data_IF_336287847019
#
_entry.id   IF_336287847019
#
_cell.length_a   1.000
_cell.length_b   1.000
_cell.length_c   1.000
_cell.angle_alpha   90.00
_cell.angle_beta   90.00
_cell.angle_gamma   90.00
#
_symmetry.space_group_name_H-M   'P 1'
#
loop_
_entity.id
_entity.type
_entity.pdbx_description
1 polymer ?
#
# COMPACT_ATOMS: atom_id res chain seq x y z
N UNK A 1 36.20 16.85 -3.81
CA UNK A 1 34.93 16.76 -3.95
C UNK A 1 34.78 15.77 -4.72
N UNK A 2 35.33 15.45 -6.07
CA UNK A 2 35.10 14.09 -6.78
C UNK A 2 35.59 12.94 -6.06
N UNK A 3 36.72 13.11 -5.18
CA UNK A 3 37.18 11.83 -4.23
C UNK A 3 36.38 11.55 -2.72
N UNK A 4 35.43 12.51 -2.44
CA UNK A 4 34.55 12.29 -1.67
C UNK A 4 33.13 11.62 -1.94
N UNK A 5 32.90 12.24 -3.74
CA UNK A 5 31.87 11.41 -3.85
C UNK A 5 32.20 10.00 -4.51
N UNK A 6 33.47 9.64 -5.32
CA UNK A 6 33.91 8.38 -5.70
C UNK A 6 33.86 7.66 -3.95
N UNK A 7 34.10 7.90 -2.64
CA UNK A 7 34.57 7.41 -1.66
C UNK A 7 32.54 7.15 -0.96
N UNK A 8 31.69 8.11 -0.78
CA UNK A 8 30.42 7.54 -0.98
C UNK A 8 30.25 6.87 -1.79
N UNK A 9 30.30 6.67 -2.97
CA UNK A 9 29.67 6.19 -4.14
C UNK A 9 30.29 4.04 -3.97
N UNK A 10 31.83 4.26 -3.58
CA UNK A 10 32.34 3.02 -2.92
C UNK A 10 31.58 2.56 -1.57
N UNK A 11 31.75 3.32 -0.51
CA UNK A 11 30.67 2.94 0.45
C UNK A 11 29.18 2.38 0.76
N UNK A 12 28.49 3.37 -0.45
CA UNK A 12 27.07 3.16 -1.49
C UNK A 12 27.56 1.28 -1.87
N UNK A 13 28.64 0.43 -2.41
CA UNK A 13 28.48 -0.76 -3.10
C UNK A 13 28.23 -1.49 -1.76
N UNK A 14 28.50 -1.20 -0.51
CA UNK A 14 28.94 -1.98 0.89
C UNK A 14 27.70 -2.01 1.80
N UNK A 15 26.59 -0.46 1.35
CA UNK A 15 25.19 -0.36 2.64
C UNK A 15 24.39 -1.52 2.31
N UNK A 16 23.63 -2.33 3.45
CA UNK A 16 22.87 -2.62 3.40
C UNK A 16 21.81 -2.15 3.16
N UNK A 17 21.02 -2.16 2.60
CA UNK A 17 18.78 -1.82 3.03
C UNK A 17 18.23 -2.18 4.26
N UNK A 18 18.40 -0.83 4.69
CA UNK A 18 17.95 -1.12 6.48
C UNK A 18 18.89 -1.63 7.27
N UNK A 19 19.91 -1.04 7.91
CA UNK A 19 21.13 -1.99 8.10
C UNK A 19 20.54 -1.65 9.86
N UNK A 20 19.93 -1.10 10.55
CA UNK A 20 19.16 -1.53 11.51
C UNK A 20 18.77 -2.94 11.49
N UNK A 21 18.00 -3.36 11.44
CA UNK A 21 17.35 -4.81 11.04
C UNK A 21 17.48 -5.62 10.05
N UNK A 22 18.69 -5.56 9.25
CA UNK A 22 19.15 -6.60 8.24
C UNK A 22 19.49 -7.61 8.81
N UNK A 23 19.04 -8.92 8.05
CA UNK A 23 19.42 -9.72 8.35
C UNK A 23 18.58 -10.39 10.06
N UNK A 24 18.21 -9.87 10.69
CA UNK A 24 17.98 -9.56 12.38
C UNK A 24 17.71 -11.07 12.96
N UNK A 25 16.64 -11.24 11.89
CA UNK A 25 15.81 -12.53 11.99
C UNK A 25 16.77 -13.97 11.51
N UNK A 26 17.17 -14.88 12.48
CA UNK A 26 17.93 -16.30 12.24
C UNK A 26 17.04 -17.34 11.73
N UNK A 27 17.32 -17.66 10.32
CA UNK A 27 16.44 -19.25 10.12
C UNK A 27 17.17 -20.59 10.68
N UNK A 28 15.95 -21.37 11.10
CA UNK A 28 16.50 -22.49 11.73
C UNK A 28 17.31 -23.43 10.60
N UNK A 29 18.36 -24.08 11.55
CA UNK A 29 18.54 -25.31 10.23
C UNK A 29 17.62 -26.37 10.26
N UNK A 30 16.47 -26.42 9.90
CA UNK A 30 15.36 -27.56 9.63
C UNK A 30 14.90 -27.49 8.06
N UNK A 31 14.25 -28.15 8.09
CA UNK A 31 13.47 -28.57 6.90
C UNK A 31 12.23 -28.62 6.80
N UNK A 32 11.90 -28.16 8.15
CA UNK A 32 10.15 -28.19 8.30
C UNK A 32 9.47 -27.23 7.80
N UNK A 33 8.65 -27.62 6.57
CA UNK A 33 8.03 -26.79 6.35
C UNK A 33 7.33 -25.47 7.35
N UNK A 34 6.49 -26.29 8.00
CA UNK A 34 5.47 -25.28 9.16
C UNK A 34 6.37 -24.04 9.97
N UNK A 35 7.24 -25.17 9.73
CA UNK A 35 8.72 -24.02 11.03
C UNK A 35 9.18 -22.96 10.26
N UNK A 36 9.91 -23.67 9.12
CA UNK A 36 10.12 -22.42 7.81
C UNK A 36 9.07 -21.17 7.47
N UNK A 37 8.14 -21.36 7.48
CA UNK A 37 6.63 -20.72 7.58
C UNK A 37 6.41 -19.91 7.94
N UNK A 38 6.29 -20.41 9.70
CA UNK A 38 6.71 -19.53 10.51
C UNK A 38 7.41 -18.41 10.60
N UNK A 39 8.48 -18.70 10.04
CA UNK A 39 9.87 -17.35 10.38
C UNK A 39 9.61 -16.90 9.31
N UNK A 40 9.45 -16.97 7.85
CA UNK A 40 9.56 -16.29 6.96
C UNK A 40 8.18 -15.74 6.70
N UNK A 41 6.74 -15.79 7.67
CA UNK A 41 5.23 -15.35 7.90
C UNK A 41 6.06 -13.88 8.43
N UNK A 42 5.47 -12.69 7.62
CA UNK A 42 5.36 -11.19 8.83
C UNK A 42 5.83 -10.32 7.48
N UNK A 43 6.80 -10.24 6.78
CA UNK A 43 7.15 -9.46 5.71
C UNK A 43 6.09 -9.42 4.77
N UNK A 44 5.23 -9.92 3.95
CA UNK A 44 4.17 -10.44 3.41
C UNK A 44 2.91 -9.58 4.30
N UNK A 45 2.75 -9.25 5.60
CA UNK A 45 1.66 -8.89 6.40
C UNK A 45 1.96 -7.42 6.28
N UNK A 46 3.04 -6.88 6.84
CA UNK A 46 3.73 -5.71 6.77
C UNK A 46 3.29 -5.16 5.45
N UNK A 47 3.21 -5.37 3.88
CA UNK A 47 2.95 -4.99 2.79
C UNK A 47 2.13 -5.37 2.72
N UNK A 48 1.01 -5.87 3.14
CA UNK A 48 -0.27 -5.91 2.52
C UNK A 48 -0.81 -5.02 3.68
N UNK A 49 -0.66 -5.14 4.25
CA UNK A 49 -1.42 -3.99 5.40
C UNK A 49 -1.67 -2.08 4.68
N UNK A 50 -0.58 -2.06 4.08
CA UNK A 50 -0.80 -0.59 3.30
C UNK A 50 -1.89 -1.33 2.11
N UNK A 51 -2.34 -2.22 1.55
CA UNK A 51 -3.40 -1.97 0.41
C UNK A 51 -5.24 -2.02 1.63
N UNK A 52 -4.93 -1.82 2.42
CA UNK A 52 -6.33 -2.23 3.64
C UNK A 52 -6.39 -0.25 4.09
N UNK A 53 -5.24 0.64 3.29
CA UNK A 53 -5.12 2.41 4.16
C UNK A 53 -6.66 3.03 3.90
N UNK A 54 -6.78 3.97 4.29
CA UNK A 54 -8.21 4.50 4.36
C UNK A 54 -8.26 5.28 3.02
N UNK A 55 -7.13 5.30 1.73
CA UNK A 55 -7.20 5.39 0.63
C UNK A 55 -8.09 4.63 -0.14
N UNK A 56 -7.30 3.36 0.11
CA UNK A 56 -8.43 2.09 -0.91
C UNK A 56 -9.25 2.18 -0.23
N UNK A 57 -10.25 2.19 0.99
CA UNK A 57 -11.30 2.73 1.69
C UNK A 57 -12.20 3.78 0.42
N UNK A 58 -11.73 4.75 0.46
CA UNK A 58 -12.32 5.92 -0.16
C UNK A 58 -12.36 5.36 -1.56
N UNK A 59 -11.68 4.87 -2.36
CA UNK A 59 -11.91 3.97 -3.58
C UNK A 59 -13.24 2.95 -3.60
N UNK A 60 -12.78 2.16 -2.84
CA UNK A 60 -13.64 0.64 -2.86
C UNK A 60 -15.20 1.15 -2.13
N UNK A 61 -15.30 2.15 -1.30
CA UNK A 61 -16.72 2.58 -0.83
C UNK A 61 -17.25 3.76 -1.91
N UNK A 62 -17.12 4.65 -2.83
CA UNK A 62 -16.96 5.28 -3.69
C UNK A 62 -17.50 4.26 -4.53
N UNK A 63 -16.67 3.50 -5.28
CA UNK A 63 -17.35 2.36 -5.90
C UNK A 63 -18.18 1.63 -5.89
N UNK A 64 -18.76 1.14 -4.49
CA UNK A 64 -19.85 0.25 -4.41
C UNK A 64 -20.85 1.34 -4.22
N UNK A 65 -20.70 2.41 -3.85
CA UNK A 65 -21.90 2.69 -3.52
C UNK A 65 -22.63 3.71 -4.92
N UNK A 66 -21.21 4.01 -5.60
CA UNK A 66 -22.03 4.46 -6.87
C UNK A 66 -22.19 3.55 -7.98
N UNK A 67 -21.89 2.45 -7.80
CA UNK A 67 -21.21 1.50 -9.31
C UNK A 67 -21.59 -0.12 -9.03
N UNK A 68 -22.32 -0.46 -7.64
CA UNK A 68 -22.77 -1.40 -7.23
C UNK A 68 -21.08 -2.42 -7.39
N UNK A 69 -21.81 -3.64 -7.79
CA UNK A 69 -20.52 -5.01 -7.59
C UNK A 69 -19.89 -4.55 -9.03
N UNK A 70 -20.06 -3.93 -9.87
CA UNK A 70 -19.05 -3.79 -10.78
C UNK A 70 -17.50 -3.57 -10.72
N UNK A 71 -17.30 -2.76 -10.02
CA UNK A 71 -15.75 -2.84 -9.99
C UNK A 71 -15.07 -3.77 -9.25
N UNK A 72 -15.66 -4.90 -8.88
CA UNK A 72 -15.46 -5.82 -7.64
C UNK A 72 -13.82 -6.46 -8.90
N UNK A 73 -14.39 -6.99 -10.44
CA UNK A 73 -13.47 -7.00 -11.64
C UNK A 73 -12.22 -6.23 -11.03
N UNK A 74 -12.55 -4.78 -11.01
CA UNK A 74 -10.85 -3.81 -11.14
C UNK A 74 -10.22 -4.50 -9.44
N UNK A 75 -11.02 -4.55 -8.16
CA UNK A 75 -10.26 -4.94 -7.40
C UNK A 75 -9.38 -6.67 -7.43
N UNK A 76 -9.83 -7.31 -8.23
CA UNK A 76 -9.84 -8.45 -8.31
C UNK A 76 -8.11 -8.51 -9.34
N UNK A 77 -8.34 -8.08 -10.50
CA UNK A 77 -7.41 -7.69 -11.38
C UNK A 77 -6.00 -6.57 -10.76
N UNK A 78 -6.69 -6.04 -9.73
CA UNK A 78 -5.26 -5.28 -9.11
C UNK A 78 -4.84 -5.48 -8.22
N UNK A 79 -5.29 -6.82 -7.72
CA UNK A 79 -4.92 -7.14 -6.43
C UNK A 79 -3.57 -8.45 -7.17
N UNK A 80 -4.26 -9.13 -8.65
CA UNK A 80 -3.62 -9.98 -9.03
C UNK A 80 -2.02 -9.17 -9.68
N UNK A 81 -2.22 -7.89 -10.07
CA UNK A 81 -0.99 -7.06 -10.54
C UNK A 81 -0.20 -6.97 -9.42
N UNK A 82 -1.07 -6.62 -8.43
CA UNK A 82 0.34 -6.38 -7.04
C UNK A 82 0.42 -7.94 -6.27
N UNK A 83 -0.37 -9.05 -6.88
CA UNK A 83 1.03 -9.89 -6.26
C UNK A 83 1.92 -10.46 -7.32
N UNK A 84 1.59 -10.26 -8.23
CA UNK A 84 2.25 -10.48 -9.32
C UNK A 84 4.22 -9.46 -9.09
N UNK A 85 3.75 -8.27 -9.17
CA UNK A 85 4.57 -7.06 -9.33
C UNK A 85 5.95 -7.17 -7.76
N UNK A 86 4.96 -7.45 -6.48
CA UNK A 86 4.93 -7.81 -5.42
C UNK A 86 6.22 -9.15 -5.05
N UNK A 87 5.51 -10.16 -5.99
CA UNK A 87 6.60 -11.04 -6.41
C UNK A 87 7.76 -10.78 -7.16
N UNK A 88 8.04 -9.82 -7.58
CA UNK A 88 9.13 -9.33 -8.49
C UNK A 88 9.96 -8.96 -7.45
N UNK A 89 9.43 -7.70 -6.64
CA UNK A 89 10.06 -6.63 -5.91
C UNK A 89 10.73 -7.69 -4.63
N UNK A 90 9.98 -8.69 -3.79
CA UNK A 90 10.94 -9.68 -3.23
C UNK A 90 11.72 -10.58 -3.59
N UNK A 91 11.74 -11.17 -4.84
CA UNK A 91 12.78 -11.87 -5.81
C UNK A 91 14.20 -10.85 -5.90
N UNK A 92 13.81 -9.74 -6.07
CA UNK A 92 14.61 -8.67 -6.75
C UNK A 92 15.74 -8.67 -5.15
N UNK A 93 14.93 -8.43 -4.42
CA UNK A 93 15.78 -7.96 -2.67
C UNK A 93 16.52 -9.47 -2.29
N UNK A 94 15.68 -10.82 -2.65
CA UNK A 94 16.45 -12.02 -2.35
C UNK A 94 17.74 -12.39 -3.38
N UNK A 95 17.31 -12.38 -4.65
CA UNK A 95 18.15 -12.66 -5.55
C UNK A 95 19.53 -11.77 -5.93
N UNK A 96 19.19 -10.26 -5.56
CA UNK A 96 20.42 -9.62 -5.41
C UNK A 96 20.77 -8.79 -4.39
N UNK A 97 20.35 -8.78 -3.10
CA UNK A 97 20.45 -8.29 -2.16
C UNK A 97 20.70 -7.19 -2.12
N UNK A 98 19.95 -6.29 -2.67
CA UNK A 98 19.42 -4.99 -3.22
C UNK A 98 18.04 -4.77 -3.13
N UNK A 99 17.38 -3.83 -2.00
CA UNK A 99 16.20 -3.29 -2.31
C UNK A 99 15.71 -2.50 -4.26
N UNK A 100 14.92 -2.02 -4.45
CA UNK A 100 14.63 -1.61 -5.24
C UNK A 100 15.13 -0.19 -5.82
N UNK A 101 15.05 0.28 -4.75
CA UNK A 101 15.45 1.83 -4.75
C UNK A 101 16.95 2.03 -4.37
N UNK A 102 17.85 1.20 -4.34
CA UNK A 102 19.19 0.73 -4.20
C UNK A 102 19.61 0.31 -5.93
N UNK A 103 19.00 -0.67 -6.42
CA UNK A 103 19.58 -1.18 -7.78
C UNK A 103 19.10 -0.12 -8.61
N UNK A 104 17.94 0.95 -8.72
CA UNK A 104 17.83 2.56 -9.31
C UNK A 104 18.58 3.31 -8.92
N UNK A 105 18.90 3.49 -7.92
CA UNK A 105 20.19 4.56 -7.42
C UNK A 105 21.14 3.97 -8.38
N UNK A 106 21.91 2.97 -8.30
CA UNK A 106 23.33 2.42 -8.80
C UNK A 106 22.97 2.63 -10.39
N UNK A 107 21.80 2.05 -10.95
CA UNK A 107 21.91 1.67 -12.65
C UNK A 107 21.85 3.34 -13.08
N UNK A 108 20.94 4.10 -12.54
CA UNK A 108 20.78 5.63 -13.29
C UNK A 108 21.51 6.53 -13.03
N UNK A 109 21.43 7.70 -13.64
CA UNK A 109 22.53 8.93 -13.43
C UNK A 109 21.69 9.76 -12.49
N UNK A 110 22.50 9.92 -11.43
CA UNK A 110 22.20 10.85 -10.58
C UNK A 110 21.09 11.94 -10.63
N UNK A 111 20.92 12.84 -11.78
CA UNK A 111 19.55 13.34 -12.30
C UNK A 111 18.08 12.38 -12.55
N UNK A 112 18.38 11.30 -12.85
CA UNK A 112 17.29 10.24 -13.09
C UNK A 112 17.09 9.64 -11.75
N UNK A 113 17.92 9.79 -10.93
CA UNK A 113 17.91 9.13 -9.75
C UNK A 113 17.15 10.20 -8.83
N UNK A 114 17.54 11.34 -8.42
CA UNK A 114 16.68 12.14 -7.75
C UNK A 114 15.31 12.78 -8.35
N UNK A 115 15.04 12.42 -9.81
CA UNK A 115 13.77 12.97 -10.31
C UNK A 115 12.95 11.27 -9.62
N UNK A 116 13.16 10.45 -9.74
CA UNK A 116 12.25 8.98 -9.19
C UNK A 116 12.41 9.52 -8.05
N UNK A 117 13.19 9.76 -7.13
CA UNK A 117 13.32 10.04 -5.39
C UNK A 117 12.15 11.23 -5.34
N UNK A 118 11.92 12.08 -5.87
CA UNK A 118 10.90 13.16 -5.91
C UNK A 118 9.63 12.51 -6.25
N UNK A 119 9.53 12.09 -7.05
CA UNK A 119 8.62 11.36 -7.33
C UNK A 119 7.60 10.29 -6.16
N UNK A 120 8.45 9.92 -5.76
CA UNK A 120 8.55 8.68 -4.99
C UNK A 120 8.01 9.43 -3.35
N UNK A 121 8.39 10.43 -3.45
CA UNK A 121 8.30 11.41 -1.95
C UNK A 121 7.01 11.94 -2.37
N UNK A 122 6.72 12.38 -2.88
CA UNK A 122 5.63 13.25 -3.04
C UNK A 122 3.98 12.23 -3.11
N UNK A 123 4.52 10.63 -3.83
CA UNK A 123 3.55 9.16 -3.55
C UNK A 123 3.45 9.15 -2.25
N UNK A 124 4.55 9.01 -1.61
CA UNK A 124 4.57 8.52 -0.19
C UNK A 124 3.48 10.13 0.82
N UNK A 125 4.08 11.10 0.36
CA UNK A 125 3.56 12.28 0.82
C UNK A 125 1.54 11.86 0.80
N UNK A 126 1.32 11.86 -0.29
CA UNK A 126 -0.14 11.74 -0.55
C UNK A 126 -0.67 10.35 -0.10
N UNK A 127 0.31 9.49 -0.07
CA UNK A 127 -0.48 8.17 1.22
C UNK A 127 -0.77 8.46 2.68
N UNK A 128 0.60 9.67 2.92
CA UNK A 128 0.68 10.35 3.89
C UNK A 128 -0.54 11.35 4.56
N UNK A 129 -1.01 11.62 3.25
CA UNK A 129 -2.11 12.91 3.28
C UNK A 129 -3.45 11.94 3.86
N UNK A 130 -3.27 10.55 3.08
CA UNK A 130 -4.94 9.80 3.21
C UNK A 130 -5.26 9.05 4.67
N UNK A 131 -4.12 8.94 5.08
CA UNK A 131 -3.59 8.05 6.75
C UNK A 131 -4.06 9.18 7.66
N UNK A 132 -3.73 10.80 7.21
CA UNK A 132 -3.85 11.71 8.59
C UNK A 132 -5.44 12.07 7.97
N UNK A 133 -5.96 11.72 6.86
CA UNK A 133 -7.60 12.20 6.79
C UNK A 133 -8.33 10.67 6.84
N UNK A 134 -7.85 9.83 7.33
CA UNK A 134 -8.25 8.53 7.45
C UNK A 134 -8.62 8.59 9.24
N UNK A 135 -7.72 9.27 9.76
CA UNK A 135 -7.34 8.80 11.14
C UNK A 135 -8.55 9.98 11.94
N UNK A 136 -7.79 11.47 11.17
CA UNK A 136 -8.89 12.33 12.08
C UNK A 136 -10.14 12.45 11.49
N UNK A 137 -10.60 11.76 10.50
CA UNK A 137 -12.28 11.07 10.53
C UNK A 137 -12.78 10.18 11.65
N UNK A 138 -11.36 9.10 11.38
CA UNK A 138 -12.18 7.85 12.90
C UNK A 138 -12.02 8.83 14.16
N UNK A 139 -11.46 9.47 14.38
CA UNK A 139 -11.36 10.33 15.57
C UNK A 139 -13.16 11.23 15.72
N UNK A 140 -12.86 12.05 15.12
CA UNK A 140 -14.48 12.50 14.57
C UNK A 140 -15.59 11.62 15.00
N UNK A 141 -15.81 10.92 14.04
CA UNK A 141 -16.55 9.67 14.26
C UNK A 141 -16.65 8.78 15.51
N UNK A 142 -15.88 8.68 15.79
CA UNK A 142 -15.70 8.02 17.53
C UNK A 142 -16.00 9.10 18.52
N UNK A 143 -15.24 10.09 18.59
CA UNK A 143 -15.91 10.93 19.55
C UNK A 143 -15.86 12.44 19.51
N UNK A 144 -16.68 12.47 18.35
CA UNK A 144 -17.34 13.72 18.13
C UNK A 144 -15.59 15.15 17.67
N UNK A 145 -14.94 14.57 17.54
CA UNK A 145 -13.75 15.52 17.45
C UNK A 145 -14.00 16.39 16.04
N UNK A 146 -13.74 18.01 16.17
CA UNK A 146 -13.61 18.37 14.67
C UNK A 146 -12.71 17.96 14.09
N UNK A 147 -12.70 17.77 13.06
CA UNK A 147 -11.78 16.93 11.40
C UNK A 147 -10.37 17.50 11.55
N UNK A 148 -10.51 19.39 11.89
CA UNK A 148 -9.69 20.15 11.84
C UNK A 148 -8.63 19.74 13.56
N UNK A 149 -9.28 19.33 14.15
CA UNK A 149 -8.26 19.17 15.66
C UNK A 149 -7.83 17.48 15.77
N UNK A 150 -8.66 16.50 14.88
CA UNK A 150 -8.00 15.23 14.70
C UNK A 150 -7.05 15.25 13.82
N UNK A 151 -6.83 16.42 12.53
CA UNK A 151 -5.25 16.68 11.83
C UNK A 151 -4.38 16.81 12.81
N UNK A 152 -4.62 17.79 13.32
CA UNK A 152 -3.60 17.90 14.45
C UNK A 152 -3.06 16.94 15.71
N UNK A 153 -4.36 16.06 15.61
CA UNK A 153 -3.89 15.12 17.10
C UNK A 153 -3.38 13.69 16.20
N UNK A 154 -2.94 14.01 15.08
CA UNK A 154 -2.47 12.34 14.18
C UNK A 154 -0.78 13.37 14.18
N UNK A 155 -0.34 14.35 14.37
CA UNK A 155 0.77 14.59 14.63
C UNK A 155 1.59 14.21 15.90
N UNK A 156 0.85 13.63 16.57
CA UNK A 156 1.22 12.30 18.20
C UNK A 156 1.46 11.26 17.80
N UNK A 157 0.94 11.10 16.75
CA UNK A 157 1.27 9.12 15.97
C UNK A 157 2.66 9.17 15.61
N UNK A 158 3.64 10.39 15.34
CA UNK A 158 5.16 10.28 15.47
C UNK A 158 5.51 9.64 16.79
N UNK A 159 5.13 10.50 17.63
CA UNK A 159 5.55 9.52 18.85
C UNK A 159 5.21 8.65 19.09
N UNK A 160 4.20 7.66 18.95
CA UNK A 160 4.06 6.32 19.02
C UNK A 160 4.44 5.93 18.46
N UNK A 161 5.07 5.93 16.69
CA UNK A 161 5.89 4.96 16.38
C UNK A 161 7.41 5.04 16.62
N UNK A 162 7.74 6.15 17.35
CA UNK A 162 9.18 5.98 17.69
C UNK A 162 9.18 5.48 18.68
N UNK A 163 8.19 5.17 20.15
CA UNK A 163 7.94 3.94 21.06
C UNK A 163 7.84 2.80 20.33
N UNK A 164 7.65 2.75 19.21
CA UNK A 164 6.78 1.28 18.42
C UNK A 164 8.74 0.82 17.86
N UNK A 165 9.59 1.76 17.54
CA UNK A 165 10.50 1.57 16.61
C UNK A 165 11.93 0.86 17.72
N UNK A 166 11.77 1.38 18.96
CA UNK A 166 12.81 1.46 20.09
C UNK A 166 12.61 -0.50 20.71
N UNK A 167 11.08 -1.23 20.57
CA UNK A 167 10.95 -2.30 20.81
C UNK A 167 11.30 -3.50 20.09
N UNK A 168 11.97 -3.23 18.35
CA UNK A 168 12.20 -4.26 17.43
C UNK A 168 11.44 -4.65 16.54
N UNK A 169 11.77 -5.12 16.13
CA UNK A 169 11.54 -5.73 14.62
C UNK A 169 9.79 -6.56 14.34
N UNK A 170 9.99 -7.64 16.02
CA UNK A 170 9.26 -8.55 15.94
C UNK A 170 8.11 -8.03 16.73
N UNK A 171 8.48 -7.04 17.18
CA UNK A 171 6.98 -6.54 18.01
C UNK A 171 6.11 -5.47 17.01
N UNK A 172 6.76 -5.06 16.82
CA UNK A 172 6.41 -3.77 14.96
C UNK A 172 5.34 -4.91 14.16
N UNK A 173 5.97 -6.13 13.50
CA UNK A 173 4.93 -7.04 12.70
C UNK A 173 3.92 -7.37 13.83
N UNK A 174 3.88 -7.76 14.82
CA UNK A 174 3.01 -8.22 15.94
C UNK A 174 1.82 -7.15 16.34
N UNK A 175 2.07 -5.84 16.22
CA UNK A 175 1.32 -5.02 16.40
C UNK A 175 0.21 -4.59 14.96
N UNK A 176 1.17 -4.57 13.82
CA UNK A 176 0.67 -4.57 12.30
C UNK A 176 -0.24 -5.76 12.12
N UNK A 177 0.02 -7.27 12.48
CA UNK A 177 -0.99 -8.34 12.51
C UNK A 177 -2.53 -7.84 13.40
N UNK A 178 -1.88 -7.29 14.49
CA UNK A 178 -3.15 -7.64 15.71
C UNK A 178 -4.03 -6.17 15.04
N UNK A 179 -3.54 -5.16 14.40
CA UNK A 179 -4.18 -4.16 13.97
C UNK A 179 -4.63 -4.63 12.78
N UNK A 180 -4.94 -5.28 12.19
CA UNK A 180 -4.99 -6.24 10.57
C UNK A 180 -6.15 -6.95 10.85
N UNK A 181 -5.92 -7.84 12.11
CA UNK A 181 -7.40 -8.61 12.42
C UNK A 181 -8.40 -7.96 12.85
N UNK A 182 -8.01 -6.77 13.71
CA UNK A 182 -9.24 -5.67 13.82
C UNK A 182 -9.90 -5.47 12.81
N UNK A 183 -9.13 -4.96 11.81
CA UNK A 183 -9.84 -4.73 10.81
C UNK A 183 -10.54 -5.97 10.18
N UNK A 184 -10.31 -7.32 9.80
CA UNK A 184 -11.28 -8.34 9.50
C UNK A 184 -12.23 -8.40 10.60
N UNK A 185 -12.16 -8.19 11.25
CA UNK A 185 -12.94 -8.68 12.49
C UNK A 185 -14.53 -8.00 12.23
N UNK A 186 -13.72 -6.52 12.04
CA UNK A 186 -15.06 -5.50 12.25
C UNK A 186 -15.78 -5.76 10.56
N UNK A 187 -15.04 -5.74 9.28
CA UNK A 187 -15.48 -5.73 7.71
C UNK A 187 -16.39 -7.12 8.07
N UNK A 188 -16.24 -8.44 8.64
CA UNK A 188 -16.69 -9.89 8.92
C UNK A 188 -18.07 -9.43 9.18
N UNK A 189 -17.47 -8.73 10.57
CA UNK A 189 -19.27 -8.52 11.65
C UNK A 189 -19.81 -7.38 10.30
N UNK A 190 -20.27 -6.91 10.09
CA UNK A 190 -20.47 -5.82 8.74
C UNK A 190 -21.22 -6.88 7.53
N UNK A 191 -20.41 -7.46 7.35
CA UNK A 191 -20.76 -8.02 5.85
C UNK A 191 -21.77 -9.32 6.19
N UNK A 192 -21.61 -9.88 7.59
CA UNK A 192 -22.97 -10.65 8.33
C UNK A 192 -24.07 -10.34 8.39
N UNK A 193 -23.94 -8.86 8.71
CA UNK A 193 -25.15 -8.23 8.59
C UNK A 193 -25.51 -7.38 7.56
N UNK A 194 -24.87 -7.18 6.49
CA UNK A 194 -25.53 -6.61 5.56
C UNK A 194 -26.27 -8.13 4.90
N UNK A 195 -25.73 -8.96 5.16
CA UNK A 195 -26.54 -10.00 4.00
C UNK A 195 -26.89 -10.02 2.63
N UNK A 196 -25.33 -9.88 2.01
CA UNK A 196 -25.35 -9.45 0.64
C UNK A 196 -25.64 -10.40 -0.60
N UNK A 197 -26.07 -10.33 -1.57
CA UNK A 197 -26.87 -11.25 -2.78
C UNK A 197 -25.05 -11.87 -3.25
N UNK A 198 -24.89 -13.05 -2.96
CA UNK A 198 -23.79 -13.76 -3.84
C UNK A 198 -23.68 -14.21 -5.04
N UNK A 199 -25.03 -14.41 -5.58
CA UNK A 199 -25.03 -14.37 -6.44
C UNK A 199 -24.95 -13.16 -7.83
N UNK A 200 -24.93 -12.11 -7.20
CA UNK A 200 -24.91 -10.13 -8.25
C UNK A 200 -23.36 -10.72 -7.78
N UNK A 201 -23.04 -10.50 -6.44
CA UNK A 201 -21.31 -10.76 -6.16
C UNK A 201 -20.51 -11.31 -7.08
N UNK A 202 -20.87 -12.82 -7.36
CA UNK A 202 -20.17 -13.63 -8.16
C UNK A 202 -20.22 -12.61 -10.41
N UNK A 203 -21.72 -12.26 -9.94
CA UNK A 203 -21.74 -11.70 -11.59
C UNK A 203 -20.34 -10.26 -11.48
N UNK A 204 -20.48 -9.60 -10.45
CA UNK A 204 -19.29 -8.23 -10.37
C UNK A 204 -18.05 -8.69 -10.46
N UNK A 205 -17.37 -9.97 -10.19
CA UNK A 205 -16.26 -10.18 -10.86
C UNK A 205 -15.82 -10.62 -12.33
N UNK A 206 -16.88 -10.61 -13.04
CA UNK A 206 -16.75 -11.04 -14.51
C UNK A 206 -16.49 -9.43 -15.34
N UNK A 207 -15.76 -9.10 -16.13
CA UNK A 207 -15.39 -7.80 -16.88
C UNK A 207 -17.12 -7.48 -17.62
N UNK A 208 -16.83 -6.05 -17.24
CA UNK A 208 -18.07 -5.14 -17.58
C UNK A 208 -17.44 -4.00 -18.49
N UNK A 209 -18.18 -4.12 -19.89
CA UNK A 209 -17.43 -3.16 -20.68
C UNK A 209 -18.08 -1.86 -20.55
N UNK A 210 -18.22 -1.16 -19.60
CA UNK A 210 -19.21 -0.39 -18.77
C UNK A 210 -18.19 0.66 -18.25
N UNK A 211 -17.28 -0.07 -17.81
CA UNK A 211 -15.96 0.23 -16.93
C UNK A 211 -14.80 1.33 -17.57
N UNK A 212 -14.91 0.98 -19.06
CA UNK A 212 -14.38 1.50 -19.73
C UNK A 212 -14.99 2.48 -21.11
N UNK A 213 -16.15 2.76 -21.09
CA UNK A 213 -17.03 3.52 -21.40
C UNK A 213 -17.68 4.83 -20.68
N UNK A 214 -17.58 4.45 -19.25
CA UNK A 214 -18.28 5.64 -18.08
C UNK A 214 -16.71 6.58 -17.70
N UNK A 215 -16.48 7.91 -18.20
CA UNK A 215 -15.58 8.32 -17.74
C UNK A 215 -15.76 8.20 -16.23
N UNK A 216 -16.32 8.00 -15.40
CA UNK A 216 -16.90 8.59 -13.95
C UNK A 216 -16.46 6.76 -13.42
N UNK A 217 -16.91 5.88 -14.15
CA UNK A 217 -16.45 4.11 -13.55
C UNK A 217 -14.90 4.19 -13.87
N UNK A 218 -14.02 4.98 -14.93
CA UNK A 218 -12.93 4.97 -15.05
C UNK A 218 -12.12 5.02 -14.29
N UNK A 219 -12.36 6.68 -13.75
CA UNK A 219 -11.25 7.14 -12.56
C UNK A 219 -11.43 6.99 -11.53
N UNK A 220 -13.00 6.00 -10.89
CA UNK A 220 -12.22 5.54 -9.47
C UNK A 220 -12.28 3.80 -9.67
N UNK A 221 -12.08 3.76 -11.05
CA UNK A 221 -11.32 2.39 -11.81
C UNK A 221 -10.09 2.59 -11.32
N UNK A 222 -9.30 3.50 -12.06
CA UNK A 222 -7.86 3.74 -11.95
C UNK A 222 -7.54 4.35 -10.53
N UNK A 223 -8.11 4.96 -9.60
CA UNK A 223 -7.87 5.07 -8.40
C UNK A 223 -8.01 4.14 -7.56
N UNK A 224 -8.64 2.84 -7.75
CA UNK A 224 -8.78 1.61 -6.93
C UNK A 224 -7.64 1.13 -7.21
N UNK A 225 -6.77 1.34 -8.62
CA UNK A 225 -5.33 0.41 -9.24
C UNK A 225 -4.80 1.13 -8.15
N UNK A 226 -4.43 2.35 -8.26
CA UNK A 226 -3.42 3.17 -7.94
C UNK A 226 -3.56 2.80 -6.29
N UNK A 227 -4.99 2.98 -5.66
CA UNK A 227 -4.74 2.56 -4.33
C UNK A 227 -4.31 0.94 -3.97
N UNK A 228 -5.00 0.34 -4.44
CA UNK A 228 -4.49 -1.35 -5.09
C UNK A 228 -2.89 -1.28 -4.73
N UNK A 229 -2.33 -1.07 -6.24
CA UNK A 229 -0.69 -1.09 -6.75
C UNK A 229 0.01 -0.20 -6.01
N UNK A 230 0.44 -0.24 -4.59
CA UNK A 230 1.24 1.07 -4.21
C UNK A 230 2.66 0.60 -4.57
N UNK A 231 3.30 2.00 -4.85
CA UNK A 231 4.60 2.13 -5.42
C UNK A 231 5.49 2.20 -4.35
N UNK A 232 5.23 2.58 -3.43
CA UNK A 232 6.18 2.66 -2.28
C UNK A 232 6.07 1.50 -1.45
N UNK A 233 5.60 0.36 -1.63
CA UNK A 233 5.21 -0.79 -1.22
C UNK A 233 5.61 -1.78 -2.05
N UNK A 234 6.33 -1.54 -3.47
CA UNK A 234 7.19 -2.33 -4.25
C UNK A 234 8.77 -2.15 -3.50
N UNK A 235 9.31 -0.81 -3.00
CA UNK A 235 10.38 -0.62 -2.35
C UNK A 235 10.42 -0.87 -1.15
N UNK A 236 9.30 -0.93 -0.61
CA UNK A 236 9.23 -1.62 0.88
C UNK A 236 9.49 -2.81 1.06
N UNK A 237 9.00 -4.15 0.26
CA UNK A 237 9.18 -5.42 -0.10
C UNK A 237 10.29 -6.10 -0.29
N UNK A 238 10.84 -5.57 -1.44
CA UNK A 238 12.37 -5.26 -1.72
C UNK A 238 13.28 -5.70 -1.01
N UNK A 239 13.39 -4.58 0.41
CA UNK A 239 14.16 -4.35 1.44
C UNK A 239 13.59 -5.20 2.45
N UNK A 240 12.44 -5.26 2.55
CA UNK A 240 11.97 -5.86 4.37
C UNK A 240 12.05 -7.41 4.01
N UNK A 241 11.80 -8.36 2.96
CA UNK A 241 12.06 -9.66 2.60
C UNK A 241 13.48 -10.06 3.14
N UNK A 242 14.74 -9.23 3.46
CA UNK A 242 16.27 -8.80 3.62
C UNK A 242 16.37 -9.02 5.05
N UNK A 243 15.48 -8.76 5.59
CA UNK A 243 15.27 -8.74 7.47
C UNK A 243 15.52 -10.71 7.86
N UNK A 244 15.57 -11.23 6.80
CA UNK A 244 15.51 -12.98 6.77
C UNK A 244 17.55 -13.39 6.53
N UNK A 245 17.85 -13.79 7.54
CA UNK A 245 19.20 -14.19 7.27
C UNK A 245 19.08 -15.67 6.22
N UNK A 246 19.02 -15.41 4.84
CA UNK A 246 18.94 -16.48 3.73
C UNK A 246 19.95 -16.44 2.89
N UNK A 247 21.31 -15.85 2.83
CA UNK A 247 22.27 -15.58 2.14
C UNK A 247 22.69 -16.10 1.96
N UNK A 248 23.01 -17.53 2.14
CA UNK A 248 24.11 -18.34 2.23
C UNK A 248 24.56 -19.23 0.94
N UNK A 249 23.89 -19.58 0.52
CA UNK A 249 23.43 -20.38 -0.84
C UNK A 249 22.90 -20.39 -1.84
N UNK A 250 22.61 -20.49 -3.08
CA UNK A 250 21.75 -20.35 -4.42
C UNK A 250 20.35 -21.50 -3.55
N UNK A 251 20.20 -22.64 -2.65
CA UNK A 251 19.33 -23.13 -2.26
C UNK A 251 18.30 -22.56 -1.23
N UNK A 252 19.49 -21.97 -0.15
CA UNK A 252 18.50 -20.54 0.68
C UNK A 252 17.79 -20.09 -0.02
N UNK A 253 18.24 -18.96 -0.82
CA UNK A 253 18.04 -18.43 -1.57
C UNK A 253 16.61 -18.78 -2.70
N UNK A 254 16.70 -20.10 -2.94
CA UNK A 254 15.32 -20.38 -3.22
C UNK A 254 14.23 -20.51 -2.50
N UNK A 255 14.20 -21.34 -1.90
CA UNK A 255 13.83 -21.46 -0.50
C UNK A 255 13.30 -19.87 0.09
N UNK A 256 13.94 -19.14 0.29
CA UNK A 256 13.62 -17.88 0.57
C UNK A 256 12.45 -17.32 -0.10
N UNK A 257 12.63 -17.25 -1.34
CA UNK A 257 12.08 -16.70 -2.55
C UNK A 257 10.56 -17.33 -2.58
N UNK A 258 10.52 -18.83 -2.57
CA UNK A 258 9.48 -19.49 -2.36
C UNK A 258 8.51 -19.27 -0.92
N UNK A 259 9.09 -19.08 0.18
CA UNK A 259 8.38 -19.09 1.19
C UNK A 259 8.02 -17.33 1.53
N UNK A 260 8.77 -16.75 0.99
CA UNK A 260 8.32 -15.23 1.22
C UNK A 260 7.21 -14.71 -0.33
N UNK A 261 7.22 -15.86 -1.11
CA UNK A 261 5.99 -15.73 -1.97
C UNK A 261 5.16 -15.94 -1.49
N UNK A 262 5.05 -17.59 -0.91
CA UNK A 262 3.79 -17.99 -0.23
C UNK A 262 3.18 -16.70 0.72
N UNK A 263 3.87 -16.41 1.56
CA UNK A 263 3.46 -15.00 2.71
C UNK A 263 3.28 -14.04 1.91
N UNK A 264 3.48 -13.79 1.30
CA UNK A 264 3.21 -12.46 0.15
C UNK A 264 1.70 -12.38 -0.24
N UNK A 265 1.31 -13.84 -1.19
CA UNK A 265 0.75 -14.55 -1.71
C UNK A 265 -0.60 -14.35 -0.53
N UNK A 266 -0.71 -14.92 0.38
CA UNK A 266 -1.56 -14.71 1.21
C UNK A 266 -2.28 -13.65 1.69
N UNK A 267 -0.72 -12.89 2.32
CA UNK A 267 -1.55 -11.64 2.84
C UNK A 267 -2.30 -10.33 2.01
N UNK A 268 -1.67 -10.90 0.45
CA UNK A 268 -2.34 -9.95 -0.59
C UNK A 268 -3.64 -10.38 -0.69
N UNK A 269 -3.71 -11.99 -0.66
CA UNK A 269 -5.24 -12.47 -1.27
C UNK A 269 -6.29 -12.22 0.22
N UNK A 270 -5.51 -11.95 1.52
CA UNK A 270 -6.59 -11.66 2.49
C UNK A 270 -7.06 -9.69 2.66
N UNK A 271 -6.06 -9.13 1.89
CA UNK A 271 -6.40 -7.56 1.30
C UNK A 271 -7.51 -7.36 0.14
N UNK A 272 -7.17 -8.44 -0.71
CA UNK A 272 -8.49 -8.66 -1.67
C UNK A 272 -9.79 -8.57 -0.67
N UNK A 273 -9.90 -9.35 0.20
CA UNK A 273 -10.83 -9.96 1.10
C UNK A 273 -11.50 -8.83 1.10
N UNK A 274 -10.35 -8.18 1.86
CA UNK A 274 -10.76 -6.67 2.49
C UNK A 274 -11.92 -5.54 1.63
N UNK A 275 -10.83 -5.24 0.75
CA UNK A 275 -11.43 -4.36 -0.32
C UNK A 275 -12.44 -5.08 -0.92
N UNK A 276 -12.16 -5.97 -1.15
CA UNK A 276 -14.00 -6.59 -1.71
C UNK A 276 -14.79 -6.68 -0.95
N UNK A 277 -14.79 -6.50 0.44
CA UNK A 277 -15.78 -6.95 1.40
C UNK A 277 -15.99 -4.73 1.50
N UNK A 278 -14.98 -4.40 1.82
CA UNK A 278 -15.43 -2.84 1.54
C UNK A 278 -16.63 -2.30 0.44
N UNK A 279 -15.99 -2.89 -0.67
CA UNK A 279 -17.38 -2.71 -1.98
C UNK A 279 -18.60 -3.12 -2.14
N UNK A 280 -18.24 -4.23 -1.51
CA UNK A 280 -20.08 -5.07 -1.18
C UNK A 280 -20.25 -4.69 -0.19
N UNK A 281 -19.81 -4.00 0.85
CA UNK A 281 -20.91 -3.63 1.90
C UNK A 281 -21.42 -2.30 1.45
N UNK A 282 -20.59 -1.31 0.81
CA UNK A 282 -21.32 -0.31 -0.23
C UNK A 282 -22.26 0.01 -0.98
N UNK A 283 -21.68 -1.34 -1.42
CA UNK A 283 -23.01 -1.71 -2.61
C UNK A 283 -24.63 -2.12 -2.17
N UNK A 284 -24.15 -3.27 -0.79
CA UNK A 284 -25.12 -3.68 -0.63
C UNK A 284 -26.31 -2.50 0.37
N UNK A 285 -25.47 -2.21 1.28
CA UNK A 285 -26.16 -0.88 2.42
C UNK A 285 -26.47 0.67 1.76
N UNK A 286 -26.11 0.91 0.64
CA UNK A 286 -26.06 2.05 -0.22
C UNK A 286 -26.97 2.21 -1.42
N UNK A 287 -25.98 1.11 -2.60
CA UNK A 287 -26.23 0.93 -4.05
C UNK A 287 -27.83 0.51 -4.23
N UNK A 288 -28.18 -0.58 -3.50
CA UNK A 288 -29.11 -1.23 -3.46
C UNK A 288 -30.41 -0.51 -2.77
N UNK A 289 -29.83 -0.17 -1.97
CA UNK A 289 -30.96 0.87 -0.84
C UNK A 289 -31.67 2.18 -1.60
N UNK A 290 -30.92 2.22 -2.45
CA UNK A 290 -31.33 3.67 -2.95
C UNK A 290 -30.54 5.32 -2.84
N UNK A 291 -29.41 5.12 -1.24
CA UNK A 291 -28.53 5.75 -1.19
C UNK A 291 -27.56 5.97 -1.76
N UNK A 292 -27.52 6.58 -3.25
CA UNK A 292 -26.63 6.68 -3.91
C UNK A 292 -25.70 8.09 -4.19
N UNK A 293 -25.95 8.45 -3.38
CA UNK A 293 -25.31 10.46 -3.19
C UNK A 293 -24.19 9.76 -2.09
N UNK A 294 -24.24 8.85 -1.59
CA UNK A 294 -22.89 8.08 -0.28
C UNK A 294 -21.73 8.02 -1.14
N UNK A 295 -20.81 9.36 -1.28
CA UNK A 295 -19.66 9.21 -1.58
C UNK A 295 -18.33 9.43 -0.90
N UNK A 296 -18.89 9.64 0.56
CA UNK A 296 -18.20 10.09 1.72
C UNK A 296 -17.80 9.05 2.74
N UNK A 297 -16.93 8.64 2.74
CA UNK A 297 -16.39 7.92 4.58
C UNK A 297 -17.86 8.65 5.44
N UNK A 298 -17.83 9.79 5.83
CA UNK A 298 -18.50 10.30 6.36
C UNK A 298 -20.57 9.46 6.98
N UNK A 299 -20.51 9.91 5.52
CA UNK A 299 -22.02 9.29 4.93
C UNK A 299 -22.38 7.63 4.71
N UNK A 300 -21.24 7.20 4.78
CA UNK A 300 -21.22 5.87 5.13
C UNK A 300 -21.29 5.76 6.41
N UNK A 301 -20.66 6.34 7.30
CA UNK A 301 -20.75 5.87 8.73
C UNK A 301 -22.26 6.31 9.78
N UNK A 302 -22.53 7.39 9.24
CA UNK A 302 -24.03 7.99 9.52
C UNK A 302 -25.19 7.36 9.30
N UNK A 303 -25.11 5.90 7.83
CA UNK A 303 -26.11 5.09 7.02
C UNK A 303 -25.64 3.93 7.80
N UNK A 304 -24.95 3.76 8.06
CA UNK A 304 -24.69 2.23 8.51
C UNK A 304 -25.59 1.65 9.28
N UNK A 305 -25.10 2.38 10.67
CA UNK A 305 -26.56 2.22 11.78
C UNK A 305 -27.77 2.45 10.90
N UNK A 306 -28.58 3.16 10.61
CA UNK A 306 -29.57 2.54 10.21
C UNK A 306 -29.81 1.55 9.08
N UNK A 307 -29.49 1.56 8.21
CA UNK A 307 -29.02 0.80 7.22
C UNK A 307 -28.63 -0.92 7.68
N UNK A 308 -28.20 -0.99 8.74
CA UNK A 308 -27.50 -2.25 9.00
C UNK A 308 -28.90 -2.81 10.12
N UNK A 309 -28.88 -1.76 10.98
CA UNK A 309 -30.04 -1.53 12.32
C UNK A 309 -29.32 -2.09 13.54
N UNK A 310 -27.85 -1.75 13.31
CA UNK A 310 -27.18 -2.40 14.58
C UNK A 310 -26.55 -0.54 14.73
N UNK A 311 -26.27 -0.02 16.25
CA UNK A 311 -25.41 0.67 16.55
C UNK A 311 -23.96 0.51 16.59
N UNK A 312 -23.44 -0.46 16.70
CA UNK A 312 -22.27 -1.11 16.61
C UNK A 312 -21.88 -1.14 15.35
N UNK A 313 -22.45 -1.16 14.21
CA UNK A 313 -22.07 -1.22 13.23
C UNK A 313 -20.93 0.30 12.69
N UNK A 314 -21.55 1.60 13.10
CA UNK A 314 -20.60 2.21 12.90
C UNK A 314 -19.68 2.61 13.72
N UNK A 315 -19.67 2.16 14.77
CA UNK A 315 -18.35 1.97 16.09
C UNK A 315 -17.74 1.48 15.43
N UNK A 316 -17.70 0.16 14.88
CA UNK A 316 -17.23 -1.09 14.48
C UNK A 316 -16.05 -0.35 12.84
N UNK A 317 -16.91 0.06 12.46
CA UNK A 317 -16.08 0.83 11.26
C UNK A 317 -15.17 1.78 11.39
N UNK A 318 -15.83 2.69 12.47
CA UNK A 318 -14.97 3.46 12.69
C UNK A 318 -13.41 3.36 13.23
N UNK A 319 -13.59 2.23 14.51
CA UNK A 319 -12.59 1.61 14.71
C UNK A 319 -11.62 1.19 13.86
N UNK A 320 -11.69 0.21 13.04
CA UNK A 320 -11.43 -0.44 11.80
C UNK A 320 -10.98 0.81 10.69
N UNK A 321 -11.09 1.69 10.72
CA UNK A 321 -10.59 2.99 10.27
C UNK A 321 -9.39 3.60 10.96
N UNK A 322 -9.71 3.95 11.86
CA UNK A 322 -8.64 4.30 12.53
C UNK A 322 -7.46 3.43 12.64
N UNK A 323 -7.76 1.69 12.86
CA UNK A 323 -6.51 1.00 12.93
C UNK A 323 -5.93 0.90 11.85
N UNK A 324 -6.46 1.02 10.37
CA UNK A 324 -6.18 0.84 9.37
C UNK A 324 -4.84 2.09 9.32
N UNK A 325 -5.27 3.30 9.35
CA UNK A 325 -4.56 5.08 9.44
C UNK A 325 -3.28 4.10 10.18
N UNK A 326 -3.51 4.11 11.36
CA UNK A 326 -1.90 3.90 12.13
C UNK A 326 -1.50 2.49 11.74
N UNK A 327 -1.67 1.94 10.80
CA UNK A 327 -0.95 0.80 10.10
C UNK A 327 0.03 1.57 8.80
N UNK A 328 -0.76 2.18 8.14
CA UNK A 328 0.18 2.62 7.16
C UNK A 328 0.96 3.85 7.03
N UNK A 329 0.92 4.24 8.26
CA UNK A 329 1.56 5.20 9.20
C UNK A 329 3.05 4.55 9.32
N UNK A 330 3.10 3.11 9.51
CA UNK A 330 4.40 2.58 10.02
C UNK A 330 4.93 2.26 8.63
N UNK A 331 4.25 1.52 7.25
CA UNK A 331 5.09 1.13 6.36
C UNK A 331 5.33 2.77 5.71
N UNK A 332 4.94 3.59 5.62
CA UNK A 332 4.92 5.25 4.63
C UNK A 332 6.63 5.37 5.29
N UNK A 333 6.73 4.98 6.66
CA UNK A 333 7.73 5.73 7.48
C UNK A 333 9.10 4.61 6.99
N UNK A 334 8.71 3.70 7.17
CA UNK A 334 10.14 2.33 6.21
C UNK A 334 10.06 2.90 4.59
N UNK A 335 9.43 2.62 3.94
CA UNK A 335 9.31 2.54 2.22
C UNK A 335 9.97 3.91 2.10
N UNK A 336 9.64 4.99 3.00
CA UNK A 336 10.63 6.22 2.78
C UNK A 336 11.75 5.96 2.83
N UNK A 337 12.21 5.80 4.30
CA UNK A 337 13.49 5.44 4.68
C UNK A 337 14.36 5.05 3.30
N UNK A 338 14.12 3.67 2.94
CA UNK A 338 14.13 3.04 1.70
C UNK A 338 14.81 3.72 0.90
N UNK A 339 13.30 4.14 0.24
CA UNK A 339 13.58 5.28 -1.01
C UNK A 339 14.46 6.19 -1.08
N UNK A 340 15.03 6.82 0.40
CA UNK A 340 15.80 7.89 0.11
C UNK A 340 17.24 7.46 0.42
N UNK A 341 17.25 6.68 1.32
CA UNK A 341 18.81 5.79 1.41
C UNK A 341 19.09 5.56 0.16
N UNK A 342 18.29 4.72 -0.75
CA UNK A 342 18.78 4.01 -1.82
C UNK A 342 18.78 4.81 -3.08
N UNK A 343 18.09 5.98 -3.26
CA UNK A 343 18.41 6.51 -4.47
C UNK A 343 19.03 8.27 -4.07
N UNK A 344 19.20 8.32 -3.03
CA UNK A 344 19.99 9.48 -2.53
C UNK A 344 21.31 9.33 -1.71
N UNK A 345 21.80 8.27 -0.95
CA UNK A 345 22.30 7.68 -0.31
C UNK A 345 22.59 8.95 1.08
N UNK A 346 21.43 9.01 1.42
CA UNK A 346 20.79 9.75 2.48
C UNK A 346 20.32 9.30 3.87
N UNK A 347 21.26 9.42 4.71
CA UNK A 347 20.46 8.52 5.96
C UNK A 347 20.18 9.71 7.31
N UNK A 348 18.95 9.79 6.99
CA UNK A 348 18.06 10.79 8.53
C UNK A 348 17.33 9.62 9.00
N UNK A 349 17.46 10.39 10.89
CA UNK A 349 16.87 9.43 12.06
C UNK A 349 15.29 9.40 10.99
N UNK A 350 14.76 8.15 11.90
CA UNK A 350 13.21 7.92 11.40
C UNK A 350 12.35 8.77 11.89
N UNK A 351 12.24 9.17 13.06
CA UNK A 351 11.83 10.16 13.56
C UNK A 351 11.64 11.74 13.14
N UNK A 352 12.63 12.18 12.53
CA UNK A 352 12.87 13.13 12.26
C UNK A 352 12.21 13.44 10.28
N UNK A 353 12.68 12.04 9.58
CA UNK A 353 11.53 12.27 8.97
C UNK A 353 10.54 12.08 8.79
N UNK A 354 9.80 10.89 9.70
CA UNK A 354 8.55 11.16 9.78
C UNK A 354 7.81 12.01 10.16
N UNK A 355 8.23 13.52 10.74
CA UNK A 355 7.75 14.51 11.24
C UNK A 355 8.12 15.60 9.88
N UNK A 356 8.85 15.51 8.96
CA UNK A 356 9.22 16.03 8.05
C UNK A 356 7.94 15.47 6.69
N UNK A 357 7.98 14.29 6.25
CA UNK A 357 6.50 14.22 5.90
C UNK A 357 5.15 14.23 6.32
N UNK A 358 5.09 14.12 7.81
CA UNK A 358 3.74 13.85 8.15
C UNK A 358 3.77 15.68 8.14
N UNK A 359 4.31 16.57 8.17
CA UNK A 359 4.27 17.89 8.07
C UNK A 359 3.47 18.36 6.82
N UNK A 360 4.54 18.01 5.57
CA UNK A 360 4.39 18.17 4.03
C UNK A 360 2.86 17.91 4.01
N UNK A 361 2.10 16.25 4.82
CA UNK A 361 0.59 16.18 4.55
C UNK A 361 -0.06 16.13 5.38
N UNK A 362 0.26 17.45 6.38
CA UNK A 362 -0.73 18.00 6.83
C UNK A 362 -1.16 19.23 6.33
N UNK A 363 0.01 20.25 6.05
CA UNK A 363 -0.31 21.26 5.50
C UNK A 363 -1.46 21.65 4.29
N UNK A 364 -1.65 20.74 3.34
CA UNK A 364 -2.40 20.88 2.82
C UNK A 364 -3.64 19.89 3.34
N UNK A 365 -3.88 19.09 3.91
CA UNK A 365 -5.10 18.55 4.29
C UNK A 365 -5.68 19.57 5.41
N UNK A 366 -4.83 20.46 5.90
CA UNK A 366 -5.41 21.43 7.32
C UNK A 366 -5.96 22.91 6.42
N UNK A 367 -5.51 22.88 5.65
CA UNK A 367 -5.52 24.34 4.39
C UNK A 367 -6.75 24.09 3.62
N UNK A 368 -7.06 22.79 3.49
CA UNK A 368 -8.30 22.38 2.52
C UNK A 368 -9.83 22.46 3.46
N UNK A 369 -9.53 21.99 4.23
CA UNK A 369 -10.59 21.89 5.77
C UNK A 369 -10.73 22.90 6.13
N UNK A 370 -9.88 23.86 6.22
CA UNK A 370 -10.00 25.05 6.92
C UNK A 370 -10.81 26.05 5.62
N UNK A 371 -10.61 26.41 4.79
CA UNK A 371 -10.65 26.77 3.80
C UNK A 371 -12.35 26.94 2.93
N UNK A 372 -11.80 24.98 2.49
CA UNK A 372 -13.51 24.63 2.06
C UNK A 372 -14.29 23.89 2.62
N UNK A 373 -14.19 23.28 4.06
CA UNK A 373 -14.59 22.64 4.98
C UNK A 373 -14.48 21.32 4.62
N UNK A 374 -15.53 19.92 5.46
CA UNK A 374 -15.09 19.25 5.04
C UNK A 374 -15.67 18.21 4.19
N UNK A 375 -16.34 18.70 2.92
CA UNK A 375 -16.95 18.46 1.80
C UNK A 375 -16.42 18.46 0.93
N UNK A 376 -14.43 18.23 0.74
CA UNK A 376 -14.22 18.09 -0.26
C UNK A 376 -12.48 17.16 0.39
N UNK A 377 -12.83 16.63 1.02
CA UNK A 377 -12.26 15.34 2.07
C UNK A 377 -12.21 14.32 1.11
N UNK A 378 -13.13 13.82 0.85
CA UNK A 378 -13.76 12.69 0.11
C UNK A 378 -12.77 12.76 -1.27
N UNK A 379 -13.01 13.76 -2.11
CA UNK A 379 -12.26 14.08 -3.21
C UNK A 379 -10.67 14.12 -3.06
N UNK A 380 -10.31 15.02 -2.22
CA UNK A 380 -8.97 14.77 -1.74
C UNK A 380 -8.16 13.57 -1.46
N UNK A 381 -8.55 13.33 -0.66
CA UNK A 381 -8.16 10.88 -0.83
C UNK A 381 -8.67 10.60 -1.70
N UNK A 382 -9.64 10.46 -2.88
CA UNK A 382 -9.06 10.10 -4.18
C UNK A 382 -8.47 10.50 -4.83
N UNK A 383 -8.09 11.85 -4.96
CA UNK A 383 -6.99 11.82 -5.83
C UNK A 383 -5.58 11.86 -5.21
N UNK A 384 -5.53 11.87 -3.88
CA UNK A 384 -3.79 10.96 -3.31
C UNK A 384 -3.19 9.61 -3.85
N UNK A 385 -4.62 9.00 -4.27
CA UNK A 385 -4.69 7.76 -4.93
C UNK A 385 -4.63 7.66 -5.91
N UNK A 386 -5.21 8.81 -7.08
CA UNK A 386 -4.71 8.72 -8.50
C UNK A 386 -3.18 9.47 -8.31
N UNK A 387 -2.69 10.26 -7.53
CA UNK A 387 -1.13 10.35 -7.66
C UNK A 387 -0.42 9.20 -7.19
N UNK A 388 -0.59 8.43 -6.73
CA UNK A 388 -0.44 7.17 -6.64
C UNK A 388 -0.04 6.58 -7.76
N UNK A 389 -1.38 6.30 -8.45
CA UNK A 389 -1.55 5.56 -9.28
C UNK A 389 -0.16 5.89 -10.58
N UNK A 390 0.13 7.72 -10.66
CA UNK A 390 0.67 8.29 -11.45
C UNK A 390 2.19 7.75 -11.51
N UNK A 391 2.65 7.57 -10.15
CA UNK A 391 3.95 7.16 -10.07
C UNK A 391 3.91 5.89 -10.34
N UNK A 392 3.51 4.66 -10.08
CA UNK A 392 3.70 3.32 -10.46
C UNK A 392 4.34 3.08 -11.66
N UNK A 393 3.50 3.41 -12.36
CA UNK A 393 4.89 3.39 -13.99
C UNK A 393 6.16 3.84 -13.70
N UNK A 394 6.72 4.52 -12.98
CA UNK A 394 8.12 4.74 -12.73
C UNK A 394 8.81 3.82 -11.78
N UNK A 395 8.11 3.07 -10.84
CA UNK A 395 8.46 1.87 -9.75
C UNK A 395 8.22 0.44 -10.78
N UNK A 396 7.42 0.59 -11.30
CA UNK A 396 7.43 -0.97 -11.85
C UNK A 396 8.10 -1.14 -13.50
N UNK A 397 8.01 -0.40 -14.32
CA UNK A 397 9.43 -0.84 -14.84
C UNK A 397 10.47 -0.89 -15.01
N UNK A 398 10.96 -0.23 -14.08
CA UNK A 398 12.91 -1.00 -13.30
C UNK A 398 12.78 -2.07 -12.82
N UNK A 399 11.40 -2.42 -12.14
CA UNK A 399 11.19 -3.34 -11.28
C UNK A 399 11.39 -4.75 -12.80
N UNK A 400 10.63 -4.28 -13.32
CA UNK A 400 10.60 -5.44 -14.26
C UNK A 400 11.95 -5.71 -15.45
N UNK A 401 12.37 -4.69 -15.81
CA UNK A 401 13.91 -4.49 -16.64
C UNK A 401 14.99 -5.29 -15.20
N UNK A 402 14.94 -5.02 -14.34
CA UNK A 402 16.22 -5.19 -13.61
C UNK A 402 15.82 -7.03 -12.76
N UNK A 403 14.21 -7.13 -12.93
CA UNK A 403 14.33 -9.19 -12.72
C UNK A 403 14.01 -9.56 -14.51
N UNK A 404 14.62 -8.74 -14.63
CA UNK A 404 14.58 -9.50 -16.52
C UNK A 404 15.90 -9.59 -17.11
N UNK A 405 16.94 -8.79 -16.09
CA UNK A 405 18.17 -9.07 -16.89
C UNK A 405 19.35 -9.98 -15.80
N UNK A 406 19.58 -11.20 -17.01
CA UNK A 406 20.61 -12.18 -16.76
C UNK A 406 21.70 -11.90 -15.66
N UNK A 407 22.43 -10.75 -16.31
CA UNK A 407 23.53 -10.24 -15.44
C UNK A 407 23.26 -10.12 -14.03
N UNK A 408 21.63 -9.32 -13.74
CA UNK A 408 21.74 -8.94 -12.16
C UNK A 408 21.02 -10.26 -11.25
N UNK A 409 19.92 -10.75 -11.91
CA UNK A 409 19.37 -12.20 -11.39
C UNK A 409 20.41 -13.14 -11.32
N UNK A 410 21.11 -13.24 -12.23
CA UNK A 410 21.57 -14.94 -12.64
C UNK A 410 20.86 -16.01 -12.38
N UNK A 411 20.73 -16.97 -11.97
CA UNK A 411 19.83 -18.25 -11.78
C UNK A 411 18.52 -17.67 -11.56
N UNK A 412 18.10 -16.82 -10.98
CA UNK A 412 16.84 -16.23 -10.61
C UNK A 412 15.77 -15.12 -11.20
N UNK A 413 16.69 -15.07 -12.97
CA UNK A 413 15.90 -14.51 -13.19
C UNK A 413 14.71 -15.00 -14.09
N UNK A 414 13.17 -14.25 -14.65
CA UNK A 414 12.32 -14.40 -14.88
C UNK A 414 12.08 -15.42 -15.93
N UNK A 415 11.22 -15.97 -15.44
CA UNK A 415 10.76 -17.16 -16.85
C UNK A 415 10.27 -16.41 -17.83
N UNK A 416 10.07 -16.38 -19.22
CA UNK A 416 9.30 -15.58 -20.28
C UNK A 416 8.19 -15.61 -19.97
N UNK A 417 7.39 -16.11 -19.20
CA UNK A 417 6.05 -15.73 -19.00
C UNK A 417 6.02 -14.94 -18.35
N UNK A 418 6.03 -15.16 -16.98
CA UNK A 418 6.21 -13.91 -15.90
C UNK A 418 6.71 -12.66 -16.45
N UNK A 419 8.12 -12.50 -17.51
CA UNK A 419 8.43 -11.39 -18.21
C UNK A 419 7.01 -10.86 -18.70
N UNK A 420 6.47 -11.73 -19.59
CA UNK A 420 5.61 -11.69 -20.79
C UNK A 420 3.97 -10.41 -19.75
N UNK A 421 3.45 -11.64 -18.71
CA UNK A 421 2.45 -10.89 -17.53
C UNK A 421 2.83 -10.09 -17.40
N UNK A 422 4.44 -9.25 -16.46
CA UNK A 422 4.54 -8.28 -16.24
C UNK A 422 4.51 -6.95 -17.19
N UNK A 423 5.26 -6.97 -18.39
CA UNK A 423 5.10 -6.31 -19.46
C UNK A 423 3.95 -5.77 -19.85
N UNK A 424 2.34 -7.22 -20.04
CA UNK A 424 1.46 -6.67 -20.08
C UNK A 424 0.92 -6.05 -19.03
N UNK A 425 0.64 -6.32 -17.46
CA UNK A 425 0.35 -5.45 -16.69
C UNK A 425 0.61 -3.77 -16.67
N UNK A 426 2.30 -3.57 -17.03
CA UNK A 426 3.15 -2.14 -16.96
C UNK A 426 2.41 -1.26 -18.24
N UNK A 427 1.99 -2.09 -19.28
CA UNK A 427 1.25 -1.51 -20.25
C UNK A 427 0.03 -0.78 -19.54
N UNK A 428 -0.72 -1.79 -19.47
CA UNK A 428 -2.12 -1.77 -19.02
C UNK A 428 -2.07 -0.28 -18.22
N UNK A 429 -1.40 -0.15 -16.57
CA UNK A 429 -1.06 0.91 -15.90
C UNK A 429 -0.59 1.91 -16.51
N UNK A 430 0.41 1.68 -17.38
CA UNK A 430 0.81 3.23 -18.03
C UNK A 430 -0.32 3.80 -18.98
N UNK A 431 -0.85 2.71 -19.71
CA UNK A 431 -2.06 3.19 -20.91
C UNK A 431 -2.83 3.73 -19.92
N UNK A 432 -3.37 3.16 -18.52
CA UNK A 432 -4.24 3.79 -18.06
C UNK A 432 -3.68 5.56 -17.49
N UNK A 433 -2.61 5.80 -16.80
CA UNK A 433 -2.06 6.79 -16.43
C UNK A 433 -1.61 7.92 -17.66
N UNK A 434 -1.35 7.57 -19.08
CA UNK A 434 -1.19 8.68 -19.72
C UNK A 434 -2.77 8.96 -20.41
N UNK A 435 -3.58 7.90 -20.29
CA UNK A 435 -5.29 8.63 -20.26
C UNK A 435 -5.87 9.53 -19.12
N UNK A 436 -5.69 8.96 -18.25
CA UNK A 436 -5.97 10.20 -16.50
C UNK A 436 -5.31 11.31 -16.94
N UNK A 437 -3.91 11.18 -17.24
CA UNK A 437 -3.07 12.58 -17.68
C UNK A 437 -3.78 13.45 -18.68
N UNK A 438 -3.86 12.91 -19.65
CA UNK A 438 -4.52 13.59 -21.10
C UNK A 438 -6.05 14.24 -20.90
N UNK A 439 -6.63 13.77 -19.56
CA UNK A 439 -8.09 14.21 -19.12
C UNK A 439 -7.50 14.99 -18.31
N UNK A 440 -6.64 15.49 -17.63
CA UNK A 440 -6.83 16.42 -16.43
C UNK A 440 -5.62 17.95 -17.42
N UNK A 441 -5.15 17.68 -18.65
CA UNK A 441 -4.42 18.70 -20.06
C UNK A 441 -5.60 19.45 -20.81
#
# INVERSE_FOLDING_TARGET
>A
MVEIIKKSLENRKNSNSLSEVFASIQIPKGNGFWQNLRVFMGPGFMVAVGYMDPGNWATDLSGGAQFGYTLLFVILISSLFAILLQHLALKLGVATGRDLAQACGDYFSKPVAFFLWILCEVAITACDLAEVIGSALALHLLFDIPILMGILITITDVFLILFLQKKGFRVLESIVLALLIVIVLCFAFELILSKPDLYSIVNGLIPQKSIFLDDRQLYVAIGILGATVMPHNLYLHSSIVQTRAFAKTDEDRKKAIKFATIDSTISLGLAFFINAGILILAASTFYFSGNRGVAEIQDAHKLLNPVLGSHWASIVFAIALLASGQNATLTGTLAGQIVMEGFLDLRITPWLRRLITRAIAILPAFFITWWWGDNKIGELLIFSQVILSMQLSFAVIPLIWFTSDKNKMGKFVNPTWVKWLAWVTATIILSLNVYLIAQFL
#
